data_IF_544458246053
#
_entry.id   IF_544458246053
#
_cell.length_a   1.000
_cell.length_b   1.000
_cell.length_c   1.000
_cell.angle_alpha   90.00
_cell.angle_beta   90.00
_cell.angle_gamma   90.00
#
_symmetry.space_group_name_H-M   'P 1'
#
loop_
_entity.id
_entity.type
_entity.pdbx_description
1 polymer ?
#
# COMPACT_ATOMS: atom_id res chain seq x y z
N UNK A 1 5.74 -12.44 16.79
CA UNK A 1 5.19 -12.46 15.76
C UNK A 1 3.87 -12.02 15.83
N UNK A 2 2.98 -10.90 14.97
CA UNK A 2 2.08 -10.03 15.69
C UNK A 2 0.61 -11.30 15.46
N UNK A 3 -0.55 -11.06 16.58
CA UNK A 3 -1.17 -11.79 16.23
C UNK A 3 -2.56 -11.94 14.99
N UNK A 4 -2.27 -10.97 14.60
CA UNK A 4 -3.46 -10.71 13.04
C UNK A 4 -2.42 -10.06 12.10
N UNK A 5 -3.08 -11.15 10.85
CA UNK A 5 -2.02 -10.45 9.48
C UNK A 5 -3.06 -9.77 8.69
N UNK A 6 -4.28 -9.72 9.41
CA UNK A 6 -5.38 -8.99 8.49
C UNK A 6 -4.60 -7.19 9.07
N UNK A 7 -4.87 -7.21 10.20
CA UNK A 7 -4.06 -5.49 10.90
C UNK A 7 -2.90 -5.67 10.04
N UNK A 8 -2.02 -6.05 9.72
CA UNK A 8 -0.98 -5.57 9.28
C UNK A 8 -1.18 -5.88 7.84
N UNK A 9 -1.85 -6.02 7.19
CA UNK A 9 -2.54 -6.03 5.72
C UNK A 9 -2.71 -4.34 5.63
N UNK A 10 -3.65 -4.18 6.77
CA UNK A 10 -4.51 -3.16 6.49
C UNK A 10 -3.43 -1.92 7.34
N UNK A 11 -2.43 -1.89 7.92
CA UNK A 11 -1.43 -0.99 8.30
C UNK A 11 -0.68 -0.46 6.84
N UNK A 12 -0.57 -1.93 6.43
CA UNK A 12 0.16 -1.68 5.04
C UNK A 12 -0.38 -1.25 4.07
N UNK A 13 -1.48 -1.19 3.71
CA UNK A 13 -2.12 -0.20 2.90
C UNK A 13 -2.30 1.12 2.81
N UNK A 14 -2.50 1.55 4.41
CA UNK A 14 -2.60 2.93 5.42
C UNK A 14 -1.34 3.73 4.76
N UNK A 15 -0.38 3.01 5.24
CA UNK A 15 1.01 3.56 5.12
C UNK A 15 1.65 3.69 3.88
N UNK A 16 1.27 2.83 3.08
CA UNK A 16 1.56 2.97 1.63
C UNK A 16 0.55 4.09 1.08
N UNK A 17 -0.32 4.48 1.14
CA UNK A 17 -1.26 5.05 0.73
C UNK A 17 -0.65 7.03 1.15
N UNK A 18 -0.91 6.67 2.35
CA UNK A 18 -0.21 8.25 2.86
C UNK A 18 1.22 8.79 2.52
N UNK A 19 2.22 7.62 1.94
CA UNK A 19 3.17 7.70 1.52
C UNK A 19 3.32 8.38 -0.07
N UNK A 20 2.64 7.31 -0.74
CA UNK A 20 2.19 7.97 -2.05
C UNK A 20 1.48 8.93 -2.59
N UNK A 21 0.46 9.98 -1.28
CA UNK A 21 0.01 11.00 -0.96
C UNK A 21 0.52 12.13 -0.37
N UNK A 22 2.20 11.85 -0.59
CA UNK A 22 3.00 12.96 0.38
C UNK A 22 3.36 13.40 -0.68
N UNK A 23 3.06 15.05 -1.15
CA UNK A 23 3.43 16.22 -2.10
C UNK A 23 4.86 16.35 -2.00
N UNK A 24 5.44 16.73 -0.48
CA UNK A 24 6.64 17.07 -0.03
C UNK A 24 6.97 16.02 1.22
N UNK A 25 7.90 15.60 0.55
CA UNK A 25 8.97 14.62 1.63
C UNK A 25 9.24 15.53 2.82
N UNK A 26 8.80 15.05 4.41
CA UNK A 26 8.49 15.29 5.45
C UNK A 26 9.03 14.39 6.64
N UNK A 27 9.46 14.84 7.95
CA UNK A 27 9.61 13.87 9.03
C UNK A 27 8.99 12.68 9.31
N UNK A 28 7.88 12.93 8.78
CA UNK A 28 7.10 11.65 8.90
C UNK A 28 6.72 10.93 8.07
N UNK A 29 6.90 11.42 6.70
CA UNK A 29 7.27 10.33 5.91
C UNK A 29 8.83 9.19 6.22
N UNK A 30 9.94 9.68 6.65
CA UNK A 30 11.17 8.81 7.73
C UNK A 30 10.44 7.98 8.28
N UNK A 31 9.35 8.18 8.92
CA UNK A 31 9.27 7.65 10.37
C UNK A 31 7.94 6.41 9.67
N UNK A 32 7.10 6.88 8.47
CA UNK A 32 6.64 6.10 8.06
C UNK A 32 6.88 5.07 7.41
N UNK A 33 8.39 5.04 6.66
CA UNK A 33 9.14 3.91 6.04
C UNK A 33 9.82 2.75 6.98
N UNK A 34 10.36 3.65 8.39
CA UNK A 34 10.70 2.95 9.00
C UNK A 34 9.54 2.05 10.00
N UNK A 35 8.19 2.35 10.16
CA UNK A 35 6.98 1.27 10.36
C UNK A 35 6.79 0.55 9.24
N UNK A 36 6.92 1.06 7.80
CA UNK A 36 7.15 -0.08 6.84
C UNK A 36 7.40 -1.71 6.89
N UNK A 37 8.73 -1.17 7.61
CA UNK A 37 9.93 -2.33 7.61
C UNK A 37 9.18 -3.28 8.65
N UNK A 38 8.60 -2.81 9.93
CA UNK A 38 7.78 -3.36 10.28
C UNK A 38 6.79 -4.17 9.99
N UNK A 39 5.92 -3.89 9.68
CA UNK A 39 4.58 -4.10 9.06
C UNK A 39 4.88 -5.10 7.69
N UNK A 40 5.68 -4.56 6.88
CA UNK A 40 6.36 -5.77 6.27
C UNK A 40 6.55 -6.84 6.82
N UNK A 41 7.20 -7.41 7.56
CA UNK A 41 7.87 -8.61 8.61
C UNK A 41 6.27 -9.54 8.77
N UNK A 42 5.49 -8.42 9.37
CA UNK A 42 4.43 -9.34 9.90
C UNK A 42 3.27 -9.35 8.46
N UNK A 43 3.35 -9.10 7.01
CA UNK A 43 2.77 -8.81 6.50
C UNK A 43 3.17 -10.05 5.28
N UNK A 44 3.86 -11.58 5.97
CA UNK A 44 4.29 -12.17 4.77
C UNK A 44 3.28 -13.38 3.98
N UNK A 45 2.50 -13.73 4.65
CA UNK A 45 1.18 -14.27 3.81
C UNK A 45 -0.27 -13.18 3.60
N UNK A 46 0.50 -12.36 2.75
CA UNK A 46 -0.93 -11.64 2.15
C UNK A 46 -1.78 -11.58 1.22
N UNK A 47 -3.39 -11.03 0.82
CA UNK A 47 -3.86 -11.46 0.14
C UNK A 47 -3.37 -11.33 -1.30
N UNK A 48 -3.48 -12.26 -2.37
CA UNK A 48 -3.09 -11.41 -4.08
C UNK A 48 -3.97 -10.45 -3.79
N UNK A 49 -4.57 -9.29 -4.15
CA UNK A 49 -4.52 -7.85 -3.69
C UNK A 49 -3.67 -6.69 -3.20
N UNK A 50 -3.52 -7.38 -1.77
CA UNK A 50 -2.20 -6.54 -1.54
C UNK A 50 -0.86 -7.12 -1.60
N UNK A 51 -0.78 -8.56 -2.36
CA UNK A 51 0.88 -8.60 -3.10
C UNK A 51 1.13 -7.48 -3.45
N UNK A 52 1.09 -7.07 -4.80
CA UNK A 52 1.36 -5.74 -5.23
C UNK A 52 2.02 -4.80 -4.46
N UNK A 53 1.29 -4.59 -3.40
CA UNK A 53 1.44 -3.41 -2.46
C UNK A 53 2.95 -3.56 -1.78
N UNK A 54 3.08 -5.04 -0.93
CA UNK A 54 4.15 -5.13 -0.29
C UNK A 54 4.93 -5.42 -1.33
N UNK A 55 4.78 -5.73 -2.35
CA UNK A 55 6.70 -5.86 -3.03
C UNK A 55 6.86 -4.00 -3.90
N UNK A 56 6.31 -3.26 -3.88
CA UNK A 56 6.49 -1.89 -3.99
C UNK A 56 7.01 -1.42 -2.60
N UNK A 57 6.25 -1.48 -1.40
CA UNK A 57 6.67 -1.11 -0.41
C UNK A 57 7.78 -1.59 0.39
N UNK A 58 8.02 -3.01 -0.07
CA UNK A 58 9.68 -3.52 0.18
C UNK A 58 10.60 -2.87 -0.65
N UNK A 59 10.67 -2.75 -2.11
CA UNK A 59 11.10 -1.87 -3.06
C UNK A 59 11.85 -0.75 -2.32
N UNK A 60 10.96 -0.03 -2.11
CA UNK A 60 10.84 1.36 -0.84
C UNK A 60 11.60 1.68 0.08
N UNK A 61 11.90 0.39 0.87
CA UNK A 61 12.14 0.17 2.16
C UNK A 61 13.72 -0.13 1.86
N UNK A 62 14.01 -0.63 0.37
CA UNK A 62 15.34 -1.20 0.57
C UNK A 62 16.53 -0.38 -0.51
N UNK A 63 15.69 0.65 -1.28
CA UNK A 63 16.21 1.68 -1.80
C UNK A 63 16.84 2.70 -1.28
N UNK A 64 18.68 2.39 -1.73
CA UNK A 64 19.56 3.11 -0.58
C UNK A 64 19.73 4.47 -1.42
N UNK A 65 19.44 4.99 -2.56
CA UNK A 65 20.14 6.56 -3.14
C UNK A 65 18.88 6.97 -4.11
N UNK A 66 18.85 8.00 -4.10
CA UNK A 66 17.85 9.34 -4.16
C UNK A 66 17.28 8.49 -5.76
N UNK A 67 18.24 8.52 -6.55
CA UNK A 67 17.48 7.53 -8.16
C UNK A 67 16.47 6.46 -7.67
N UNK A 68 16.86 5.62 -6.78
CA UNK A 68 16.49 4.24 -6.43
C UNK A 68 15.23 4.68 -5.62
N UNK A 69 15.00 5.34 -4.87
CA UNK A 69 13.89 5.95 -4.24
C UNK A 69 13.23 6.40 -5.34
N UNK A 70 13.41 7.63 -5.59
CA UNK A 70 12.17 8.12 -6.64
C UNK A 70 11.77 7.25 -7.68
N UNK A 71 12.32 6.06 -8.27
CA UNK A 71 11.25 5.18 -8.53
C UNK A 71 10.77 3.57 -8.29
N UNK A 72 11.00 3.57 -7.02
CA UNK A 72 10.11 3.33 -5.48
C UNK A 72 9.29 3.68 -5.35
N UNK A 73 8.83 5.46 -5.30
CA UNK A 73 7.70 6.12 -4.85
C UNK A 73 6.85 6.09 -5.96
N UNK A 74 7.66 6.24 -7.30
CA UNK A 74 6.34 6.28 -8.30
C UNK A 74 5.95 4.55 -8.76
N UNK A 75 6.47 4.03 -8.38
CA UNK A 75 5.87 2.42 -8.75
C UNK A 75 5.24 2.19 -7.23
N UNK A 76 5.28 2.34 -5.90
CA UNK A 76 4.33 2.48 -4.87
C UNK A 76 3.11 3.02 -5.41
N UNK A 77 3.46 4.68 -6.02
CA UNK A 77 2.17 5.55 -6.39
C UNK A 77 1.40 4.94 -7.43
N UNK A 78 1.95 4.23 -7.86
CA UNK A 78 1.53 3.03 -9.44
C UNK A 78 0.04 1.97 -8.77
N UNK A 79 0.79 1.18 -8.03
CA UNK A 79 0.47 0.38 -6.98
C UNK A 79 -1.34 0.75 -6.32
N UNK A 80 -0.73 2.20 -5.79
CA UNK A 80 -1.70 2.08 -5.01
C UNK A 80 -3.11 2.94 -5.86
N UNK A 81 -2.85 3.31 -6.62
CA UNK A 81 -3.74 4.00 -7.82
C UNK A 81 -4.40 2.54 -7.91
N UNK A 82 -3.99 1.45 -8.40
CA UNK A 82 -4.25 0.37 -8.81
C UNK A 82 -5.31 -0.55 -7.73
N UNK A 83 -4.74 -0.56 -6.41
CA UNK A 83 -5.65 -1.20 -5.01
C UNK A 83 -6.91 -0.36 -5.24
N UNK A 84 -6.86 0.92 -5.19
CA UNK A 84 -7.88 1.81 -4.66
C UNK A 84 -8.85 1.53 -5.56
N UNK A 85 -8.73 1.67 -7.15
CA UNK A 85 -9.26 1.59 -8.47
C UNK A 85 -10.41 0.01 -8.39
N UNK A 86 -9.21 -0.90 -7.79
CA UNK A 86 -10.09 -2.42 -7.82
C UNK A 86 -11.23 -2.20 -6.73
N UNK A 87 -10.92 -1.97 -5.92
CA UNK A 87 -11.82 -1.48 -4.30
C UNK A 87 -12.59 -0.57 -4.84
N UNK A 88 -12.78 0.28 -5.51
CA UNK A 88 -13.84 1.42 -5.92
C UNK A 88 -14.60 0.61 -7.08
N UNK A 89 -14.35 -0.52 -8.25
CA UNK A 89 -14.82 -0.88 -8.64
C UNK A 89 -15.69 -1.91 -8.08
N UNK A 90 -15.14 -2.53 -7.20
CA UNK A 90 -15.70 -3.71 -6.58
C UNK A 90 -16.93 -2.93 -5.46
N UNK A 91 -16.73 -2.10 -4.92
CA UNK A 91 -17.82 -0.95 -4.39
C UNK A 91 -18.81 -0.70 -4.93
N UNK A 92 -18.30 0.02 -6.00
CA UNK A 92 -19.73 0.22 -7.22
C UNK A 92 -20.65 -0.74 -7.53
N UNK A 93 -20.10 -1.81 -8.17
CA UNK A 93 -20.62 -3.19 -8.83
C UNK A 93 -21.50 -3.67 -7.26
N UNK A 94 -21.13 -3.77 -5.76
CA UNK A 94 -22.18 -3.66 -5.08
C UNK A 94 -23.15 -3.20 -4.86
N UNK A 95 -22.97 -1.53 -5.03
CA UNK A 95 -23.85 -0.53 -5.17
C UNK A 95 -24.97 -0.85 -6.04
N UNK A 96 -24.30 -1.05 -7.66
CA UNK A 96 -25.33 -1.47 -8.67
C UNK A 96 -26.07 -2.67 -8.14
N UNK A 97 -25.53 -3.43 -8.19
CA UNK A 97 -26.36 -4.73 -7.71
C UNK A 97 -27.69 -4.42 -6.47
N UNK A 98 -27.41 -4.10 -5.88
CA UNK A 98 -28.21 -3.71 -4.73
C UNK A 98 -29.16 -2.36 -5.15
N UNK A 99 -29.36 -1.56 -6.05
CA UNK A 99 -30.13 -0.95 -7.12
C UNK A 99 -30.96 -1.71 -8.29
N UNK A 100 -30.77 -3.00 -8.09
CA UNK A 100 -31.56 -3.81 -9.58
C UNK A 100 -31.26 -3.83 -10.61
N UNK A 101 -30.02 -3.02 -10.84
CA UNK A 101 -29.38 -2.59 -12.37
C UNK A 101 -28.04 -3.65 -12.14
N UNK A 102 -28.73 -4.89 -12.62
CA UNK A 102 -27.73 -6.62 -13.40
C UNK A 102 -27.33 -6.06 -15.09
#
# INVERSE_FOLDING_TARGET
MSKNPMIAQRALVHVCTRLSMSVVPNSDDDLMLQRLGEILADCYACSAQVLPLRNAAERLVLAKNARSRSLAELALSIEVKKYHGLAANTLIDEWLKGRGRA
#
